data_IF_360983734967
#
_entry.id   IF_360983734967
#
_cell.length_a   1.000
_cell.length_b   1.000
_cell.length_c   1.000
_cell.angle_alpha   90.00
_cell.angle_beta   90.00
_cell.angle_gamma   90.00
#
_symmetry.space_group_name_H-M   'P 1'
#
loop_
_entity.id
_entity.type
_entity.pdbx_description
1 polymer ?
#
# COMPACT_ATOMS: atom_id res chain seq x y z
N UNK A 1 5.11 -43.95 -34.66
CA UNK A 1 5.19 -43.18 -33.06
C UNK A 1 4.79 -41.34 -33.60
N UNK A 2 3.89 -41.17 -33.73
CA UNK A 2 3.46 -39.91 -34.06
C UNK A 2 3.95 -38.93 -32.03
N UNK A 3 4.48 -38.37 -32.26
CA UNK A 3 4.97 -37.26 -31.20
C UNK A 3 3.89 -36.22 -31.09
N UNK A 4 2.99 -36.68 -30.05
CA UNK A 4 1.47 -36.17 -29.74
C UNK A 4 1.91 -35.02 -29.57
N UNK A 5 1.81 -33.93 -30.38
CA UNK A 5 1.39 -32.39 -30.31
C UNK A 5 0.96 -32.29 -28.80
N UNK A 6 1.63 -31.02 -28.07
CA UNK A 6 0.70 -30.31 -26.84
C UNK A 6 -0.33 -29.70 -27.77
N UNK A 7 -1.78 -29.47 -27.45
CA UNK A 7 -2.85 -28.62 -27.70
C UNK A 7 -2.30 -27.61 -27.09
N UNK A 8 -2.63 -26.40 -28.03
CA UNK A 8 -2.86 -24.56 -27.69
C UNK A 8 -3.50 -24.98 -25.95
N UNK A 9 -4.44 -25.29 -25.55
CA UNK A 9 -4.83 -25.09 -24.20
C UNK A 9 -4.34 -25.65 -23.44
N UNK A 10 -3.50 -26.62 -23.64
CA UNK A 10 -2.73 -27.12 -22.54
C UNK A 10 -1.50 -25.61 -22.29
N UNK A 11 -1.32 -25.14 -22.96
CA UNK A 11 -0.08 -24.50 -23.02
C UNK A 11 -0.22 -23.07 -22.28
N UNK A 12 -1.86 -22.83 -22.67
CA UNK A 12 -2.37 -21.76 -22.55
C UNK A 12 -2.27 -21.71 -20.57
N UNK A 13 -2.79 -23.22 -20.78
CA UNK A 13 -3.18 -22.95 -19.23
C UNK A 13 -1.67 -23.65 -18.06
N UNK A 14 -1.04 -23.61 -18.76
CA UNK A 14 0.54 -24.13 -18.20
C UNK A 14 1.73 -22.24 -17.95
N UNK A 15 0.98 -21.53 -19.28
CA UNK A 15 1.18 -19.77 -19.10
C UNK A 15 0.70 -19.09 -17.85
N UNK A 16 -0.45 -19.49 -17.57
CA UNK A 16 -1.63 -18.94 -16.57
C UNK A 16 -1.19 -19.25 -15.62
N UNK A 17 -1.07 -20.64 -14.90
CA UNK A 17 -0.32 -21.26 -13.47
C UNK A 17 1.00 -20.77 -13.41
N UNK A 18 1.75 -20.59 -14.34
CA UNK A 18 3.47 -19.94 -14.02
C UNK A 18 3.10 -18.10 -13.76
N UNK A 19 2.33 -17.52 -14.36
CA UNK A 19 2.34 -16.35 -13.89
C UNK A 19 1.43 -15.84 -12.29
N UNK A 20 0.44 -16.82 -12.30
CA UNK A 20 0.44 -16.95 -10.98
C UNK A 20 1.60 -17.22 -9.96
N UNK A 21 1.80 -18.67 -10.04
CA UNK A 21 3.20 -19.24 -9.59
C UNK A 21 4.19 -18.21 -9.23
N UNK A 22 4.41 -17.29 -10.22
CA UNK A 22 5.54 -16.05 -10.20
C UNK A 22 5.24 -15.02 -9.69
N UNK A 23 3.98 -14.11 -9.17
CA UNK A 23 3.18 -13.51 -9.19
C UNK A 23 3.79 -12.54 -7.82
N UNK A 24 4.75 -13.70 -6.43
CA UNK A 24 5.22 -13.14 -5.56
C UNK A 24 6.46 -12.57 -6.25
N UNK A 25 7.32 -12.39 -7.34
CA UNK A 25 8.37 -11.99 -7.86
C UNK A 25 7.90 -10.07 -7.92
N UNK A 26 6.88 -10.40 -9.31
CA UNK A 26 6.64 -9.15 -8.90
C UNK A 26 5.95 -8.04 -7.73
N UNK A 27 5.75 -8.60 -6.65
CA UNK A 27 5.52 -7.95 -5.61
C UNK A 27 6.85 -7.50 -5.00
N UNK A 28 7.74 -8.48 -4.99
CA UNK A 28 8.93 -7.93 -4.59
C UNK A 28 10.15 -6.82 -5.11
N UNK A 29 9.58 -7.53 -6.95
CA UNK A 29 10.32 -6.20 -7.52
C UNK A 29 10.00 -5.03 -7.15
N UNK A 30 8.25 -4.56 -6.87
CA UNK A 30 7.98 -3.65 -6.44
C UNK A 30 8.45 -2.93 -5.24
N UNK A 31 8.70 -4.05 -3.97
CA UNK A 31 9.16 -3.41 -2.90
C UNK A 31 10.82 -3.02 -2.89
N UNK A 32 11.50 -3.70 -3.88
CA UNK A 32 12.90 -3.53 -3.99
C UNK A 32 13.18 -2.05 -4.60
N UNK A 33 12.20 -1.61 -5.69
CA UNK A 33 12.12 -0.42 -6.75
C UNK A 33 12.09 0.65 -5.86
N UNK A 34 10.93 0.29 -4.15
CA UNK A 34 10.45 1.35 -3.19
C UNK A 34 11.68 1.89 -2.21
N UNK A 35 12.94 0.15 -1.93
CA UNK A 35 13.59 0.53 -0.85
C UNK A 35 14.76 1.33 -1.23
N UNK A 36 15.32 1.05 -2.98
CA UNK A 36 16.23 1.75 -3.87
C UNK A 36 15.52 2.71 -4.27
N UNK A 37 14.72 3.84 -3.75
CA UNK A 37 13.83 4.79 -4.55
C UNK A 37 13.87 5.12 -6.10
N UNK A 38 13.82 4.15 -6.84
CA UNK A 38 13.88 4.01 -8.32
C UNK A 38 12.78 5.48 -8.80
N UNK A 39 12.05 5.39 -7.90
CA UNK A 39 10.82 6.21 -8.49
C UNK A 39 11.20 7.67 -8.13
N UNK A 40 11.97 8.28 -7.20
CA UNK A 40 12.37 9.13 -6.64
C UNK A 40 13.74 10.03 -7.46
N UNK A 41 14.32 8.50 -7.21
CA UNK A 41 15.62 8.97 -8.37
C UNK A 41 15.37 9.54 -9.65
N UNK A 42 14.81 8.89 -10.24
CA UNK A 42 13.93 9.27 -12.01
C UNK A 42 13.76 10.53 -11.73
N UNK A 43 12.71 10.41 -10.59
CA UNK A 43 11.66 11.76 -10.37
C UNK A 43 12.50 13.15 -10.26
N UNK A 44 13.76 13.03 -9.72
CA UNK A 44 14.99 14.10 -9.01
C UNK A 44 15.73 14.77 -10.32
N UNK A 45 15.59 13.86 -11.42
CA UNK A 45 15.60 14.10 -12.52
C UNK A 45 15.32 15.65 -13.87
N UNK A 46 14.03 15.81 -13.32
CA UNK A 46 13.18 16.66 -13.90
C UNK A 46 12.12 16.32 -14.64
N UNK A 47 11.64 14.90 -14.15
CA UNK A 47 11.32 13.91 -15.11
C UNK A 47 11.33 13.29 -16.79
N UNK A 48 13.06 13.73 -17.05
CA UNK A 48 13.59 12.96 -18.24
C UNK A 48 14.02 11.78 -17.66
N UNK A 49 13.60 10.84 -18.80
CA UNK A 49 14.80 9.60 -18.54
C UNK A 49 15.61 9.44 -18.81
N UNK A 50 16.14 8.68 -17.58
CA UNK A 50 17.82 8.82 -17.30
C UNK A 50 18.40 6.77 -17.50
N UNK A 51 19.76 6.74 -17.62
CA UNK A 51 20.14 5.61 -17.67
C UNK A 51 20.47 4.55 -16.26
N UNK A 52 20.64 3.61 -16.45
CA UNK A 52 20.80 2.53 -15.44
C UNK A 52 21.81 2.92 -14.75
N UNK A 53 22.94 3.79 -14.98
CA UNK A 53 24.23 3.98 -14.55
C UNK A 53 24.22 5.40 -13.62
N UNK A 54 23.23 5.73 -14.11
CA UNK A 54 22.15 7.35 -13.57
C UNK A 54 21.64 6.75 -12.13
N UNK A 55 20.77 5.97 -12.54
CA UNK A 55 19.92 5.36 -11.08
C UNK A 55 20.93 4.63 -10.27
N UNK A 56 21.73 4.07 -10.56
CA UNK A 56 22.47 2.65 -10.08
C UNK A 56 23.56 3.81 -9.35
N UNK A 57 24.28 5.40 -9.77
CA UNK A 57 25.22 6.20 -9.05
C UNK A 57 24.29 6.88 -7.51
N UNK A 58 22.61 7.26 -8.01
CA UNK A 58 22.16 7.51 -6.96
C UNK A 58 21.31 6.31 -5.77
N UNK A 59 21.91 5.49 -5.72
CA UNK A 59 21.30 4.07 -5.06
C UNK A 59 22.81 4.37 -3.66
N UNK A 60 22.58 4.29 -2.31
CA UNK A 60 23.22 4.36 -1.21
C UNK A 60 24.21 2.66 -0.85
N UNK A 61 24.75 2.69 -2.21
CA UNK A 61 25.76 1.60 -1.71
C UNK A 61 26.76 1.84 -2.70
N UNK A 62 27.97 1.27 -2.12
CA UNK A 62 29.49 1.70 -2.53
C UNK A 62 29.87 1.25 -3.92
N UNK A 63 29.13 -0.03 -4.32
CA UNK A 63 29.36 -1.35 -5.51
C UNK A 63 27.92 -1.39 -5.65
N UNK A 64 26.38 -0.81 -6.09
CA UNK A 64 25.47 -1.72 -6.58
C UNK A 64 25.98 -2.59 -8.05
N UNK A 65 24.79 -3.60 -7.88
CA UNK A 65 24.97 -4.27 -8.79
C UNK A 65 24.39 -3.97 -10.07
N UNK A 66 24.99 -3.31 -11.18
CA UNK A 66 23.88 -3.24 -12.31
C UNK A 66 23.43 -3.89 -12.91
N UNK A 67 23.87 -5.25 -13.31
CA UNK A 67 23.56 -6.16 -13.66
C UNK A 67 22.41 -6.90 -13.17
N UNK A 68 22.54 -7.13 -12.03
CA UNK A 68 21.18 -7.16 -11.14
C UNK A 68 19.89 -6.15 -11.42
N UNK A 69 20.58 -5.07 -11.27
CA UNK A 69 19.39 -3.76 -11.25
C UNK A 69 18.85 -3.68 -12.70
N UNK A 70 19.40 -4.28 -13.65
CA UNK A 70 19.07 -4.02 -15.13
C UNK A 70 17.65 -5.51 -14.97
N UNK A 71 18.14 -6.62 -14.70
CA UNK A 71 16.92 -7.45 -14.40
C UNK A 71 15.56 -7.16 -14.04
N UNK A 72 15.97 -6.39 -12.57
CA UNK A 72 15.19 -5.81 -12.28
C UNK A 72 13.76 -4.82 -12.89
N UNK A 73 14.75 -3.60 -13.39
CA UNK A 73 14.07 -2.42 -14.38
C UNK A 73 13.83 -3.27 -15.16
N UNK A 74 13.68 -4.48 -15.85
CA UNK A 74 13.44 -5.12 -16.93
C UNK A 74 12.38 -5.46 -16.82
N UNK A 75 12.45 -6.59 -15.60
CA UNK A 75 10.52 -6.74 -15.15
C UNK A 75 9.55 -5.56 -14.83
N UNK A 76 10.24 -4.65 -13.98
CA UNK A 76 9.39 -3.30 -13.70
C UNK A 76 8.40 -2.73 -14.90
N UNK A 77 9.69 -2.64 -16.25
CA UNK A 77 9.21 -2.02 -17.18
C UNK A 77 8.11 -2.59 -18.10
N UNK A 78 8.28 -4.49 -18.25
CA UNK A 78 7.14 -5.16 -18.55
C UNK A 78 5.74 -5.07 -17.84
N UNK A 79 5.60 -4.90 -16.23
CA UNK A 79 5.02 -4.41 -15.98
C UNK A 79 4.21 -3.07 -16.04
N UNK A 80 5.18 -2.45 -16.71
CA UNK A 80 4.16 -1.03 -16.92
C UNK A 80 4.75 0.01 -15.75
N UNK A 81 5.42 -0.05 -14.69
CA UNK A 81 6.03 0.65 -13.55
C UNK A 81 6.35 1.69 -14.02
N UNK A 82 7.54 1.66 -15.08
CA UNK A 82 8.34 2.45 -15.51
C UNK A 82 8.46 2.05 -16.91
N UNK A 83 9.04 3.04 -18.27
CA UNK A 83 8.88 2.58 -19.41
C UNK A 83 10.81 2.62 -19.44
N UNK A 84 10.75 2.47 -21.17
CA UNK A 84 12.36 1.96 -21.29
C UNK A 84 12.03 2.75 -22.86
N UNK A 85 13.32 3.63 -23.27
CA UNK A 85 13.40 4.10 -24.52
C UNK A 85 15.16 3.62 -24.68
N UNK A 86 14.78 3.04 -26.13
CA UNK A 86 16.24 3.09 -26.92
C UNK A 86 16.39 4.28 -27.89
N UNK A 87 16.93 5.23 -27.36
CA UNK A 87 17.85 6.54 -28.23
C UNK A 87 18.15 6.26 -29.32
N UNK A 88 17.55 6.45 -30.48
CA UNK A 88 18.61 5.96 -31.93
C UNK A 88 19.88 6.42 -31.99
N UNK A 89 20.97 5.76 -32.26
CA UNK A 89 22.29 5.91 -32.09
C UNK A 89 22.58 7.29 -32.29
N UNK A 90 23.08 8.42 -32.01
CA UNK A 90 23.98 9.78 -32.77
C UNK A 90 25.49 9.29 -33.24
N UNK A 91 25.51 7.99 -33.80
CA UNK A 91 26.67 7.78 -33.76
C UNK A 91 27.55 7.75 -32.89
N UNK A 92 27.92 8.15 -31.55
CA UNK A 92 28.30 8.06 -30.35
C UNK A 92 28.83 7.03 -29.99
N UNK A 93 28.01 5.99 -30.00
CA UNK A 93 28.66 4.57 -29.87
C UNK A 93 27.69 4.24 -28.49
N UNK A 94 27.01 5.08 -27.40
CA UNK A 94 26.32 4.85 -26.34
C UNK A 94 24.93 4.42 -26.86
N UNK A 95 24.25 3.24 -27.59
CA UNK A 95 23.06 2.84 -26.95
C UNK A 95 22.52 2.53 -25.60
N UNK A 96 22.75 3.56 -24.61
CA UNK A 96 22.26 3.00 -23.35
C UNK A 96 20.57 3.48 -23.07
N UNK A 97 19.98 2.22 -23.06
CA UNK A 97 18.28 2.17 -22.75
C UNK A 97 18.18 3.02 -21.76
N UNK A 98 17.33 4.20 -21.72
CA UNK A 98 16.75 5.11 -20.97
C UNK A 98 15.38 4.92 -19.94
N UNK A 99 15.67 4.91 -19.04
CA UNK A 99 14.37 5.18 -18.25
C UNK A 99 13.39 5.87 -17.90
N UNK A 100 12.22 6.11 -17.94
CA UNK A 100 10.96 7.06 -17.90
C UNK A 100 10.08 6.16 -16.98
N UNK A 101 9.42 7.51 -16.42
CA UNK A 101 8.14 7.37 -15.55
C UNK A 101 6.84 7.00 -16.31
N UNK A 102 6.02 6.17 -15.58
CA UNK A 102 4.67 5.77 -15.71
C UNK A 102 3.39 6.63 -14.97
N UNK A 103 2.27 6.85 -15.25
CA UNK A 103 1.32 7.44 -14.43
C UNK A 103 1.53 6.20 -13.26
N UNK A 104 1.52 4.81 -12.89
CA UNK A 104 2.11 4.17 -11.95
C UNK A 104 3.17 4.25 -11.03
N UNK A 105 4.42 5.15 -11.82
CA UNK A 105 5.34 4.85 -10.90
C UNK A 105 4.94 6.46 -9.63
N UNK A 106 4.34 6.91 -10.15
CA UNK A 106 3.88 8.49 -9.74
C UNK A 106 3.39 7.56 -7.99
N UNK A 107 2.74 6.60 -7.67
CA UNK A 107 2.62 6.11 -6.53
C UNK A 107 3.78 5.73 -5.61
N UNK A 108 5.08 5.67 -6.42
CA UNK A 108 5.90 4.79 -5.31
C UNK A 108 6.58 6.51 -5.02
N UNK A 109 6.26 7.36 -5.20
CA UNK A 109 7.31 8.53 -5.21
C UNK A 109 7.28 8.61 -3.30
N UNK A 110 8.05 8.82 -2.63
CA UNK A 110 8.33 9.58 -0.81
C UNK A 110 7.74 10.78 -1.07
N UNK A 111 6.92 11.08 0.13
CA UNK A 111 6.47 12.35 0.36
C UNK A 111 5.98 12.49 -0.22
N UNK A 112 5.09 12.75 -1.05
CA UNK A 112 3.80 12.76 -1.94
C UNK A 112 2.93 11.83 -1.00
N UNK A 113 1.54 13.05 -1.12
CA UNK A 113 0.26 12.90 -0.37
C UNK A 113 -0.59 11.73 -0.74
N UNK A 114 0.08 11.55 -2.31
CA UNK A 114 -1.07 10.46 -3.52
C UNK A 114 0.70 9.34 -3.58
N UNK A 115 0.66 8.59 -2.40
CA UNK A 115 1.57 7.33 -2.71
C UNK A 115 1.63 6.13 -1.65
N UNK A 116 1.51 5.02 -2.13
CA UNK A 116 1.06 3.58 -1.94
C UNK A 116 2.54 3.17 -1.22
N UNK A 117 3.60 3.89 -1.35
CA UNK A 117 5.44 3.17 -0.65
C UNK A 117 5.06 2.72 0.77
N UNK A 118 4.01 3.48 1.78
CA UNK A 118 4.07 2.28 3.16
C UNK A 118 3.22 1.37 2.72
N UNK A 119 2.38 1.30 2.08
CA UNK A 119 1.56 0.36 1.66
C UNK A 119 2.04 -1.02 1.48
N UNK A 120 2.85 -0.75 0.39
CA UNK A 120 3.77 -1.63 -0.05
C UNK A 120 4.88 -2.48 0.80
N UNK A 121 5.61 -1.62 1.63
CA UNK A 121 6.63 -1.76 2.80
C UNK A 121 5.97 -2.80 3.66
N UNK A 122 4.55 -2.42 3.89
CA UNK A 122 3.65 -3.20 4.93
C UNK A 122 3.07 -4.66 4.44
N UNK A 123 2.57 -4.49 3.24
CA UNK A 123 1.82 -5.62 2.65
C UNK A 123 3.51 -6.42 1.95
N UNK A 124 4.46 -6.76 2.45
CA UNK A 124 5.52 -7.48 1.86
C UNK A 124 6.34 -7.32 3.16
N UNK A 125 5.97 -6.78 4.27
CA UNK A 125 6.82 -7.17 5.48
C UNK A 125 6.64 -9.05 5.94
N UNK A 126 7.46 -9.39 6.08
CA UNK A 126 7.51 -10.66 6.79
C UNK A 126 6.45 -10.79 7.74
N UNK A 127 6.04 -10.10 8.73
CA UNK A 127 4.74 -10.85 9.66
C UNK A 127 3.64 -10.35 8.79
N UNK A 128 3.33 -9.98 7.62
CA UNK A 128 2.41 -9.76 7.09
C UNK A 128 2.19 -10.74 5.71
N UNK A 129 3.64 -11.14 5.66
CA UNK A 129 3.83 -12.12 4.23
C UNK A 129 3.36 -13.66 4.87
N UNK A 130 4.01 -13.46 5.80
CA UNK A 130 3.81 -15.18 6.54
C UNK A 130 2.44 -16.18 6.51
N UNK A 131 1.40 -15.04 7.23
CA UNK A 131 0.08 -15.32 7.29
C UNK A 131 -0.30 -16.28 6.22
N UNK A 132 0.28 -15.95 4.75
CA UNK A 132 -0.50 -16.60 3.22
C UNK A 132 0.15 -17.84 3.24
N UNK A 133 1.31 -18.43 4.40
CA UNK A 133 1.50 -19.66 4.09
C UNK A 133 0.47 -20.65 5.04
N UNK A 134 -0.23 -20.39 5.85
CA UNK A 134 -1.17 -20.95 6.71
C UNK A 134 -2.57 -20.91 6.10
N UNK A 135 -2.95 -20.73 4.55
CA UNK A 135 -4.13 -20.70 4.29
C UNK A 135 -4.52 -22.18 4.29
N UNK A 136 -4.04 -23.41 3.77
CA UNK A 136 -4.17 -24.83 3.63
C UNK A 136 -4.81 -25.01 4.65
N UNK A 137 -3.64 -24.90 6.19
CA UNK A 137 -3.87 -24.98 7.56
C UNK A 137 -5.08 -24.20 8.37
N UNK A 138 -5.16 -23.11 8.03
CA UNK A 138 -6.44 -22.27 8.34
C UNK A 138 -7.99 -23.70 7.24
N UNK A 139 -7.51 -23.49 6.07
CA UNK A 139 -8.85 -24.68 5.45
C UNK A 139 -9.41 -25.84 6.05
N UNK A 140 -8.15 -26.54 6.55
CA UNK A 140 -8.28 -27.79 7.64
C UNK A 140 -8.75 -27.87 8.98
N UNK A 141 -8.33 -26.66 10.11
CA UNK A 141 -8.11 -27.00 11.34
C UNK A 141 -8.99 -25.84 11.73
N UNK A 142 -9.90 -24.73 10.96
CA UNK A 142 -10.11 -23.29 11.32
C UNK A 142 -9.15 -22.62 11.88
N UNK A 143 -9.08 -20.90 12.09
CA UNK A 143 -8.55 -20.20 13.31
C UNK A 143 -8.17 -18.80 12.25
N UNK A 144 -7.22 -18.31 12.87
CA UNK A 144 -6.59 -17.03 12.14
C UNK A 144 -5.71 -17.28 11.66
N UNK A 145 -5.37 -17.19 10.54
CA UNK A 145 -3.83 -17.67 9.56
C UNK A 145 -2.64 -17.11 10.42
N UNK A 146 -2.58 -15.59 11.02
CA UNK A 146 -2.34 -14.73 11.63
C UNK A 146 -1.35 -15.21 12.99
N UNK A 147 -2.24 -15.82 13.51
CA UNK A 147 -2.01 -16.25 14.93
C UNK A 147 -1.55 -17.97 14.58
N UNK A 148 -2.11 -18.61 13.68
CA UNK A 148 -1.08 -19.68 13.53
C UNK A 148 -0.09 -19.81 12.97
N UNK A 149 0.42 -18.61 12.07
CA UNK A 149 1.77 -17.93 12.16
C UNK A 149 2.75 -17.85 12.55
N UNK A 150 1.91 -16.64 13.78
CA UNK A 150 2.82 -16.20 14.64
C UNK A 150 2.90 -16.34 16.31
N UNK A 151 1.82 -17.09 16.55
CA UNK A 151 1.64 -17.47 17.88
C UNK A 151 0.80 -16.40 18.68
N UNK A 152 0.42 -15.58 18.37
CA UNK A 152 -0.09 -13.84 18.93
C UNK A 152 -1.40 -14.11 18.18
N UNK A 153 -2.15 -12.51 18.24
CA UNK A 153 -3.13 -12.44 17.47
C UNK A 153 -2.21 -10.86 17.26
N UNK A 154 -3.35 -10.37 15.99
CA UNK A 154 -2.78 -9.53 15.34
C UNK A 154 -2.17 -8.35 16.17
N UNK A 155 -3.32 -7.67 16.37
CA UNK A 155 -3.35 -6.32 17.76
C UNK A 155 -2.10 -6.87 18.54
N UNK A 156 -2.35 -7.48 19.50
CA UNK A 156 -1.49 -8.00 20.53
C UNK A 156 0.09 -7.43 20.18
N UNK A 157 0.16 -8.37 19.00
CA UNK A 157 1.31 -8.06 18.28
C UNK A 157 1.98 -6.73 17.82
N UNK A 158 0.96 -6.02 17.56
CA UNK A 158 0.87 -4.31 17.71
C UNK A 158 1.04 -3.91 18.72
N UNK A 159 0.33 -3.73 19.68
CA UNK A 159 0.27 -3.35 21.16
C UNK A 159 2.06 -3.03 21.50
N UNK A 160 2.65 -4.80 21.35
CA UNK A 160 3.70 -5.09 22.03
C UNK A 160 5.18 -4.48 21.19
N UNK A 161 5.17 -4.48 19.83
CA UNK A 161 5.97 -3.91 18.85
C UNK A 161 5.92 -2.57 18.23
N UNK A 162 6.63 -1.82 18.72
CA UNK A 162 6.31 -0.24 17.79
C UNK A 162 6.81 0.06 16.48
N UNK A 163 7.72 -0.95 15.99
CA UNK A 163 8.14 -1.38 15.05
C UNK A 163 6.85 -1.70 13.64
N UNK A 164 5.96 -2.54 13.86
CA UNK A 164 5.07 -2.92 13.61
C UNK A 164 4.07 -2.23 13.77
N UNK A 165 3.88 -1.52 14.89
CA UNK A 165 2.78 -0.82 14.66
C UNK A 165 2.50 0.38 13.81
N UNK A 166 3.78 1.16 14.07
CA UNK A 166 3.91 1.93 13.03
C UNK A 166 4.01 1.94 11.75
N UNK A 167 4.75 0.70 11.08
CA UNK A 167 4.45 0.26 9.64
C UNK A 167 3.50 0.25 9.28
N UNK A 168 2.28 -0.66 10.60
CA UNK A 168 0.73 -0.69 9.74
C UNK A 168 0.22 0.56 9.85
N UNK A 169 0.18 1.60 10.80
CA UNK A 169 -0.50 2.66 10.78
C UNK A 169 0.08 3.55 9.60
N UNK A 170 1.09 3.41 9.57
CA UNK A 170 1.82 4.39 7.98
C UNK A 170 0.73 3.49 6.86
N UNK A 171 0.97 2.25 6.69
CA UNK A 171 0.10 1.93 5.06
C UNK A 171 -1.24 1.98 5.45
N UNK A 172 -1.77 2.08 6.72
CA UNK A 172 -3.61 2.22 6.47
C UNK A 172 -3.53 3.76 6.61
N UNK A 173 -3.02 4.69 6.84
CA UNK A 173 -3.28 6.41 6.86
C UNK A 173 -2.71 6.97 5.46
N UNK A 174 -1.60 6.05 4.94
CA UNK A 174 -1.71 6.55 3.03
C UNK A 174 -2.60 6.25 2.73
N UNK A 175 -3.38 4.58 2.47
CA UNK A 175 -4.50 4.49 1.84
C UNK A 175 -6.10 5.40 2.17
N UNK A 176 -5.64 5.79 3.50
CA UNK A 176 -7.05 6.54 4.10
C UNK A 176 -6.79 7.88 3.31
N UNK A 177 -5.87 8.39 3.04
CA UNK A 177 -5.92 10.23 2.45
C UNK A 177 -6.33 10.26 1.26
N UNK A 178 -6.30 9.10 0.40
CA UNK A 178 -6.30 8.91 -0.67
C UNK A 178 -8.11 8.77 -1.17
N UNK A 179 -8.79 7.41 -0.43
CA UNK A 179 -10.23 7.22 -0.28
C UNK A 179 -10.96 8.17 0.30
N UNK A 180 -10.56 9.35 1.54
CA UNK A 180 -11.26 10.27 1.99
C UNK A 180 -11.40 11.05 0.95
N UNK A 181 -10.28 11.55 0.00
CA UNK A 181 -9.86 12.81 -0.61
C UNK A 181 -11.39 12.23 -1.90
N UNK A 182 -11.53 11.05 -2.27
CA UNK A 182 -12.21 10.47 -3.27
C UNK A 182 -14.10 10.62 -3.12
N UNK A 183 -14.05 10.13 -1.45
CA UNK A 183 -15.53 10.49 -0.91
C UNK A 183 -15.28 12.12 -0.69
N UNK A 184 -14.80 12.79 0.02
CA UNK A 184 -15.28 13.93 -0.09
C UNK A 184 -15.18 15.07 -1.82
N UNK A 185 -14.61 14.43 -2.61
CA UNK A 185 -15.36 14.73 -4.09
C UNK A 185 -16.76 14.16 -4.33
N UNK A 186 -16.91 13.00 -4.05
CA UNK A 186 -17.92 12.04 -4.64
C UNK A 186 -19.25 12.36 -3.73
N UNK A 187 -19.22 12.40 -2.66
CA UNK A 187 -20.30 12.29 -1.39
C UNK A 187 -20.44 13.70 -0.63
N UNK A 188 -20.43 14.84 -1.56
CA UNK A 188 -20.35 16.28 -1.00
C UNK A 188 -21.67 16.68 0.11
N UNK A 189 -22.37 15.82 -0.23
CA UNK A 189 -23.79 16.57 0.43
C UNK A 189 -23.72 15.73 1.99
N UNK A 190 -23.82 14.63 1.89
CA UNK A 190 -23.74 14.07 3.27
C UNK A 190 -23.23 14.33 4.01
N UNK A 191 -21.70 15.08 4.50
CA UNK A 191 -21.45 15.55 5.76
C UNK A 191 -21.79 17.05 5.91
N UNK A 192 -22.80 17.41 4.92
CA UNK A 192 -23.29 18.42 5.27
C UNK A 192 -24.35 18.88 6.41
N UNK A 193 -25.07 17.99 6.74
CA UNK A 193 -26.14 18.23 7.17
C UNK A 193 -25.05 17.47 9.42
N UNK A 194 -24.61 16.87 9.76
CA UNK A 194 -23.88 16.11 10.58
C UNK A 194 -23.36 17.27 10.85
N UNK A 195 -23.75 17.50 12.36
CA UNK A 195 -23.10 17.96 13.38
C UNK A 195 -21.94 17.25 14.37
N UNK A 196 -21.75 15.69 14.37
CA UNK A 196 -20.66 14.99 14.98
C UNK A 196 -20.62 14.31 14.37
N UNK A 197 -18.76 13.53 13.94
CA UNK A 197 -18.90 12.25 13.84
C UNK A 197 -17.81 11.06 14.76
N UNK A 198 -17.84 9.95 14.50
CA UNK A 198 -17.18 9.47 14.67
C UNK A 198 -16.02 8.18 14.03
N UNK A 199 -15.06 8.40 13.90
CA UNK A 199 -14.26 7.67 13.24
C UNK A 199 -13.93 6.15 13.78
N UNK A 200 -14.30 5.31 13.59
CA UNK A 200 -14.15 3.50 14.77
C UNK A 200 -13.26 3.31 13.64
N UNK A 201 -11.98 2.50 14.56
CA UNK A 201 -10.85 1.84 13.75
C UNK A 201 -10.21 3.30 13.18
N UNK A 202 -10.40 4.32 13.35
CA UNK A 202 -9.31 5.37 12.65
C UNK A 202 -8.12 5.78 12.71
N UNK A 203 -7.55 4.66 13.68
CA UNK A 203 -5.81 4.56 13.76
C UNK A 203 -5.59 5.78 14.14
N UNK A 204 -4.80 6.71 13.14
CA UNK A 204 -3.86 7.93 14.03
C UNK A 204 -4.97 9.26 13.17
N UNK A 205 -6.15 8.77 12.93
CA UNK A 205 -7.15 9.74 12.49
C UNK A 205 -6.86 10.73 11.43
N UNK A 206 -6.35 10.20 10.33
CA UNK A 206 -6.42 10.78 8.90
C UNK A 206 -7.46 11.00 8.36
N UNK A 207 -8.83 10.19 8.51
CA UNK A 207 -9.62 10.46 7.59
C UNK A 207 -10.53 11.59 8.81
N UNK A 208 -10.82 11.73 9.79
CA UNK A 208 -11.12 12.44 10.21
C UNK A 208 -10.53 14.14 10.65
N UNK A 209 -9.20 14.26 10.23
CA UNK A 209 -8.41 15.28 10.41
C UNK A 209 -8.84 15.96 8.76
N UNK A 210 -9.04 14.67 7.95
CA UNK A 210 -9.14 15.45 6.35
C UNK A 210 -10.77 15.61 6.64
N UNK A 211 -11.53 15.19 6.69
CA UNK A 211 -13.22 15.27 6.77
C UNK A 211 -13.15 17.21 7.87
N UNK A 212 -12.75 17.21 8.72
CA UNK A 212 -12.51 18.58 9.97
C UNK A 212 -12.07 19.21 9.21
N UNK A 213 -11.15 19.10 8.06
CA UNK A 213 -10.59 19.93 7.18
C UNK A 213 -11.39 20.82 5.86
N UNK A 214 -12.21 19.73 5.32
CA UNK A 214 -13.34 20.06 4.58
C UNK A 214 -14.54 20.52 4.99
N UNK A 215 -14.95 20.25 6.39
CA UNK A 215 -16.70 20.50 7.01
C UNK A 215 -15.93 21.17 8.82
N UNK A 216 -15.66 22.22 8.74
CA UNK A 216 -15.05 22.42 10.44
C UNK A 216 -15.98 22.85 11.66
N UNK A 217 -17.60 22.79 11.08
CA UNK A 217 -18.29 22.83 11.85
C UNK A 217 -18.92 21.23 12.44
N UNK A 218 -18.01 20.38 11.94
CA UNK A 218 -18.34 19.21 12.25
C UNK A 218 -17.16 18.59 13.83
N UNK A 219 -17.97 18.39 14.83
CA UNK A 219 -17.11 17.65 15.71
C UNK A 219 -16.60 16.33 15.52
N UNK A 220 -15.04 15.84 15.45
CA UNK A 220 -15.19 14.83 14.81
C UNK A 220 -14.54 13.67 15.61
N UNK A 221 -14.61 12.63 16.75
CA UNK A 221 -13.93 11.52 17.34
C UNK A 221 -13.10 10.44 16.41
N UNK A 222 -11.77 10.46 16.70
CA UNK A 222 -11.21 9.48 16.26
C UNK A 222 -10.95 8.65 17.63
N UNK A 223 -11.77 7.12 17.19
CA UNK A 223 -11.90 6.44 18.32
C UNK A 223 -10.90 5.11 17.52
N UNK A 224 -10.01 4.77 18.22
CA UNK A 224 -9.34 3.45 17.90
C UNK A 224 -8.90 2.62 19.32
N UNK A 225 -8.01 1.21 19.19
CA UNK A 225 -7.59 0.92 20.21
C UNK A 225 -6.70 1.90 20.97
N UNK A 226 -6.64 1.85 22.75
CA UNK A 226 -5.74 2.29 23.36
C UNK A 226 -4.47 2.48 22.89
N UNK A 227 -3.27 1.66 22.61
CA UNK A 227 -2.30 1.95 21.79
C UNK A 227 -1.94 2.45 20.72
N UNK A 228 -3.06 2.05 19.71
CA UNK A 228 -2.80 3.27 18.59
C UNK A 228 -3.27 4.32 19.03
N UNK A 229 -3.63 4.66 19.70
CA UNK A 229 -4.23 6.27 20.15
C UNK A 229 -3.07 6.97 20.99
N UNK A 230 -2.77 6.26 21.65
CA UNK A 230 -1.60 7.21 22.18
C UNK A 230 -0.32 7.11 21.11
N UNK A 231 -0.23 6.77 20.15
CA UNK A 231 0.63 7.05 18.81
C UNK A 231 -0.07 8.09 17.80
N UNK A 232 -1.25 8.51 18.12
CA UNK A 232 -1.91 9.19 17.05
C UNK A 232 -1.14 10.78 17.59
N UNK A 233 -0.86 11.75 16.83
CA UNK A 233 -0.39 13.16 16.43
C UNK A 233 -1.40 13.86 17.30
N UNK A 234 -1.41 15.19 17.65
CA UNK A 234 -2.50 15.76 17.93
C UNK A 234 -3.24 16.49 16.75
N UNK A 235 -4.45 16.81 16.10
CA UNK A 235 -5.04 16.94 15.26
C UNK A 235 -6.21 18.17 15.30
N UNK A 236 -5.71 18.96 14.74
CA UNK A 236 -6.84 20.13 15.23
C UNK A 236 -8.22 20.13 14.84
N UNK A 237 -9.10 20.00 15.59
CA UNK A 237 -10.39 20.01 15.46
C UNK A 237 -10.78 18.40 15.73
N UNK A 238 -9.95 17.62 16.21
CA UNK A 238 -9.83 16.06 16.37
C UNK A 238 -10.13 15.86 17.87
N UNK A 239 -11.16 15.24 18.41
CA UNK A 239 -11.08 14.38 19.59
C UNK A 239 -10.66 12.81 19.54
N UNK A 240 -9.33 12.76 19.81
CA UNK A 240 -8.96 11.48 20.30
C UNK A 240 -9.42 10.23 21.48
N UNK A 241 -9.87 8.71 21.17
CA UNK A 241 -10.38 8.13 22.11
C UNK A 241 -10.11 6.91 22.06
N UNK A 242 -9.77 6.13 23.27
CA UNK A 242 -9.02 4.98 22.77
C UNK A 242 -10.38 4.09 23.89
N UNK A 243 -10.40 3.28 23.31
CA UNK A 243 -11.28 1.91 23.32
C UNK A 243 -11.63 0.74 22.68
N UNK A 244 -12.99 0.34 23.08
CA UNK A 244 -12.86 -1.06 21.96
C UNK A 244 -14.50 -0.56 21.60
N UNK A 245 -14.41 -1.02 20.25
CA UNK A 245 -15.39 -0.50 19.65
C UNK A 245 -16.85 -2.07 19.62
N UNK A 246 -16.17 -3.22 20.21
CA UNK A 246 -17.38 -4.24 20.93
C UNK A 246 -17.63 -4.32 22.18
N UNK A 247 -17.17 -3.12 22.77
CA UNK A 247 -17.82 -3.24 24.37
C UNK A 247 -18.70 -1.47 24.09
N UNK A 248 -18.39 -0.04 23.22
CA UNK A 248 -18.90 1.18 23.30
C UNK A 248 -18.27 1.84 22.10
N UNK A 249 -19.01 2.32 21.61
CA UNK A 249 -18.94 3.61 20.46
C UNK A 249 -19.05 4.78 21.03
N UNK A 250 -18.41 6.10 20.84
CA UNK A 250 -18.54 7.45 21.49
C UNK A 250 -19.79 7.70 20.82
N UNK A 251 -20.99 8.18 21.24
CA UNK A 251 -22.15 8.99 20.67
C UNK A 251 -21.66 10.14 19.40
N UNK A 252 -22.34 9.87 18.69
CA UNK A 252 -22.39 10.76 17.40
C UNK A 252 -23.51 10.61 16.46
N UNK A 253 -23.74 11.88 15.48
CA UNK A 253 -24.67 11.90 14.59
C UNK A 253 -24.70 10.95 13.22
N UNK A 254 -23.41 10.65 13.21
CA UNK A 254 -23.13 9.67 12.01
C UNK A 254 -21.48 9.05 13.05
N UNK A 255 -21.53 7.59 12.41
CA UNK A 255 -20.52 6.47 12.74
C UNK A 255 -19.42 6.76 10.81
N UNK A 256 -18.72 6.81 10.85
CA UNK A 256 -17.66 6.31 9.90
C UNK A 256 -16.84 5.13 10.06
N UNK A 257 -16.65 4.73 9.60
CA UNK A 257 -15.84 3.07 9.32
C UNK A 257 -15.53 3.03 7.79
N UNK A 258 -13.78 3.08 7.90
CA UNK A 258 -13.39 2.62 6.94
C UNK A 258 -12.52 1.49 6.95
N UNK A 259 -13.06 0.20 6.70
CA UNK A 259 -12.90 -1.06 6.74
C UNK A 259 -11.72 -1.51 5.52
N UNK A 260 -10.37 -2.29 6.16
CA UNK A 260 -9.55 -3.04 4.94
C UNK A 260 -9.62 -4.20 5.28
N UNK A 261 -10.56 -4.75 4.81
CA UNK A 261 -11.19 -6.25 4.44
C UNK A 261 -9.80 -7.19 3.80
N UNK A 262 -9.02 -7.87 4.59
CA UNK A 262 -7.83 -8.85 3.79
C UNK A 262 -8.32 -9.57 2.88
N UNK A 263 -9.56 -10.11 2.81
CA UNK A 263 -9.84 -11.08 1.40
C UNK A 263 -10.00 -10.66 0.55
N UNK A 264 -10.26 -9.36 0.47
CA UNK A 264 -9.86 -8.73 -1.32
C UNK A 264 -10.33 -7.31 -0.71
N UNK A 265 -9.91 -6.20 -1.24
CA UNK A 265 -9.85 -4.51 -1.18
C UNK A 265 -11.23 -4.08 -1.29
N UNK A 266 -12.05 -4.91 -0.63
CA UNK A 266 -13.24 -4.25 -0.42
C UNK A 266 -13.28 -3.18 0.70
N UNK A 267 -13.24 -1.88 0.33
CA UNK A 267 -13.26 -0.77 1.56
C UNK A 267 -14.58 -0.81 1.61
N UNK A 268 -15.56 -0.98 2.57
CA UNK A 268 -17.19 -1.31 3.40
C UNK A 268 -16.63 0.09 4.34
N UNK A 269 -17.29 1.32 3.69
CA UNK A 269 -17.73 2.46 4.19
C UNK A 269 -19.49 2.20 4.69
N UNK A 270 -19.50 2.61 5.97
CA UNK A 270 -20.87 2.50 6.51
C UNK A 270 -20.62 3.70 6.91
N UNK A 271 -21.59 4.78 6.56
CA UNK A 271 -22.16 6.01 7.28
C UNK A 271 -23.50 5.91 7.74
N UNK A 272 -23.90 5.67 8.72
CA UNK A 272 -24.48 5.26 10.05
C UNK A 272 -25.26 6.55 10.42
N UNK A 273 -26.58 7.08 9.66
CA UNK A 273 -27.03 8.17 10.11
C UNK A 273 -28.01 8.01 11.45
N UNK A 274 -27.93 8.27 13.00
CA UNK A 274 -28.46 7.65 14.18
C UNK A 274 -29.42 8.44 14.54
#
# INVERSE_FOLDING_TARGET
METGKISEDVLRGQAEIWQLMFSFADSMALKCAMELRIADIIHSHGGFPVTLSQIASCIDSPSPDIPYLARIMRLLVRKNIFTAHHPLSDGSGSESTLYGRTHVSRWLLHGSDLSLAPMIVMENHPWTQGPWHCFSTCVKEGGIAFEKTHGRQFWDLASQNPEFNNMFNNGMACTARIITRAILTGYKDGFGCIGSLVDVGGGTGTVAAEIVKSYPHIKATNFDLPHVIATAPLLDGVCHVGGDMFKEIPSADAVFMKVTSYAHLLIVILIIDL
#
